data_IF_321981381924
#
_entry.id   IF_321981381924
#
_cell.length_a   1.000
_cell.length_b   1.000
_cell.length_c   1.000
_cell.angle_alpha   90.00
_cell.angle_beta   90.00
_cell.angle_gamma   90.00
#
_symmetry.space_group_name_H-M   'P 1'
#
loop_
_entity.id
_entity.type
_entity.pdbx_description
1 polymer ?
#
# COMPACT_ATOMS: atom_id res chain seq x y z
N UNK A 1 -5.20 -8.50 5.84
CA UNK A 1 -4.19 -9.52 6.90
C UNK A 1 -5.63 -10.75 5.86
N UNK A 2 -5.24 -11.82 5.84
CA UNK A 2 -5.83 -12.93 5.22
C UNK A 2 -7.59 -13.02 6.60
N UNK A 3 -8.87 -13.88 5.93
CA UNK A 3 -9.50 -13.95 6.92
C UNK A 3 -9.20 -15.36 7.68
N UNK A 4 -8.87 -15.85 8.63
CA UNK A 4 -8.83 -16.57 9.31
C UNK A 4 -9.72 -17.96 9.14
N UNK A 5 -11.18 -17.56 8.54
CA UNK A 5 -12.02 -18.86 8.47
C UNK A 5 -11.69 -19.02 6.95
N UNK A 6 -10.72 -18.49 6.05
CA UNK A 6 -10.55 -19.13 5.07
C UNK A 6 -9.18 -20.17 5.38
N UNK A 7 -8.22 -20.43 6.10
CA UNK A 7 -7.00 -21.08 6.60
C UNK A 7 -7.73 -22.20 7.11
N UNK A 8 -8.95 -21.92 8.15
CA UNK A 8 -9.89 -23.04 8.89
C UNK A 8 -10.50 -23.89 8.20
N UNK A 9 -10.92 -23.57 6.94
CA UNK A 9 -11.83 -24.15 5.92
C UNK A 9 -11.02 -24.86 5.02
N UNK A 10 -9.64 -24.68 4.19
CA UNK A 10 -9.37 -24.84 3.14
C UNK A 10 -7.76 -24.37 3.31
N UNK A 11 -7.06 -25.25 4.74
CA UNK A 11 -5.61 -24.84 4.91
C UNK A 11 -4.12 -24.87 3.89
N UNK A 12 -4.70 -26.50 3.13
CA UNK A 12 -3.95 -26.86 2.16
C UNK A 12 -3.89 -26.25 0.52
N UNK A 13 -5.54 -25.70 0.71
CA UNK A 13 -5.23 -24.79 -0.57
C UNK A 13 -4.68 -23.36 -0.59
N UNK A 14 -4.92 -22.74 0.94
CA UNK A 14 -4.86 -21.86 1.06
C UNK A 14 -3.05 -21.63 1.14
N UNK A 15 -2.15 -22.67 1.28
CA UNK A 15 -0.68 -22.78 1.47
C UNK A 15 -0.33 -22.87 0.10
N UNK A 16 -1.03 -23.71 -0.80
CA UNK A 16 -0.59 -23.88 -1.74
C UNK A 16 -1.02 -21.71 -3.09
N UNK A 17 -1.68 -21.52 -2.42
CA UNK A 17 -2.04 -20.48 -2.85
C UNK A 17 -0.89 -18.64 -2.76
N UNK A 18 -0.15 -19.22 -1.44
CA UNK A 18 0.43 -18.48 -1.18
C UNK A 18 2.17 -18.85 -1.40
N UNK A 19 2.09 -20.33 -1.74
CA UNK A 19 3.59 -20.36 -2.04
C UNK A 19 3.43 -20.18 -3.35
N UNK A 20 2.64 -20.28 -4.46
CA UNK A 20 2.49 -19.33 -5.85
C UNK A 20 2.85 -17.74 -5.65
N UNK A 21 2.99 -17.31 -4.37
CA UNK A 21 3.31 -15.74 -3.94
C UNK A 21 4.84 -15.68 -3.17
N UNK A 22 5.50 -16.96 -3.28
CA UNK A 22 6.69 -17.30 -2.84
C UNK A 22 6.78 -17.21 -1.18
N UNK A 23 5.52 -17.33 -0.38
CA UNK A 23 5.38 -17.77 0.78
C UNK A 23 5.13 -19.04 1.14
N UNK A 24 6.21 -19.67 2.09
CA UNK A 24 5.85 -20.98 2.79
C UNK A 24 5.15 -20.49 4.09
N UNK A 25 3.71 -21.24 4.01
CA UNK A 25 2.86 -21.43 5.52
C UNK A 25 3.42 -22.41 5.90
N UNK A 26 3.85 -22.27 6.91
CA UNK A 26 3.71 -23.11 8.36
C UNK A 26 2.77 -24.05 8.64
N UNK A 27 2.02 -24.55 8.36
CA UNK A 27 0.85 -25.62 8.23
C UNK A 27 1.00 -25.97 9.87
N UNK A 28 2.27 -26.96 10.43
CA UNK A 28 2.34 -27.29 11.30
C UNK A 28 1.70 -26.40 12.10
N UNK A 29 2.38 -25.47 12.37
CA UNK A 29 2.43 -24.32 13.40
C UNK A 29 0.92 -23.52 13.67
N UNK A 30 0.37 -23.54 12.70
CA UNK A 30 -1.26 -22.49 12.20
C UNK A 30 -1.79 -24.34 13.14
N UNK A 31 -1.85 -25.15 12.66
CA UNK A 31 -2.41 -26.39 12.77
C UNK A 31 -2.39 -26.38 14.59
N UNK A 32 -1.10 -26.61 15.58
CA UNK A 32 -1.16 -26.89 16.57
C UNK A 32 -1.63 -25.70 17.14
N UNK A 33 -1.74 -24.58 16.79
CA UNK A 33 -2.42 -23.24 17.29
C UNK A 33 -4.18 -23.43 17.49
N UNK A 34 -4.38 -23.74 16.30
CA UNK A 34 -5.62 -24.05 16.19
C UNK A 34 -6.22 -25.16 16.87
N UNK A 35 -5.68 -25.87 17.07
CA UNK A 35 -5.64 -27.26 18.17
C UNK A 35 -5.80 -27.56 19.46
N UNK A 36 -4.86 -26.38 19.92
CA UNK A 36 -4.28 -26.04 21.52
C UNK A 36 -5.78 -24.93 21.55
N UNK A 37 -6.33 -23.80 20.70
CA UNK A 37 -7.37 -22.73 20.90
C UNK A 37 -8.69 -23.88 21.19
N UNK A 38 -9.04 -24.71 20.16
CA UNK A 38 -10.06 -25.89 20.78
C UNK A 38 -10.40 -26.12 21.45
N UNK A 39 -9.29 -27.01 22.10
CA UNK A 39 -9.45 -28.13 23.50
C UNK A 39 -9.58 -26.84 24.21
N UNK A 40 -9.29 -25.58 24.56
CA UNK A 40 -9.09 -24.82 25.52
C UNK A 40 -10.77 -24.14 25.47
N UNK A 41 -10.64 -24.04 24.19
CA UNK A 41 -12.29 -23.30 24.51
C UNK A 41 -13.77 -24.44 24.89
N UNK A 42 -13.12 -25.53 24.09
CA UNK A 42 -14.46 -26.67 24.77
C UNK A 42 -14.03 -27.06 25.82
N UNK A 43 -12.91 -26.74 26.43
CA UNK A 43 -12.80 -27.07 28.06
C UNK A 43 -13.49 -25.70 28.58
N UNK A 44 -13.54 -24.48 28.18
CA UNK A 44 -13.96 -23.54 28.69
C UNK A 44 -15.27 -23.57 28.74
N UNK A 45 -16.06 -24.06 27.80
CA UNK A 45 -17.30 -24.31 27.62
C UNK A 45 -18.28 -25.45 28.65
N UNK A 46 -17.30 -26.35 28.69
CA UNK A 46 -17.41 -27.74 30.20
C UNK A 46 -17.77 -26.86 31.48
N UNK A 47 -16.68 -26.34 31.48
CA UNK A 47 -16.64 -25.32 32.88
C UNK A 47 -17.59 -24.29 33.29
N UNK A 48 -17.90 -23.55 31.99
CA UNK A 48 -19.02 -22.68 32.24
C UNK A 48 -20.34 -23.48 32.64
N UNK A 49 -20.50 -24.67 32.04
CA UNK A 49 -21.74 -25.45 31.89
C UNK A 49 -21.99 -26.02 33.42
N UNK A 50 -20.62 -26.65 34.34
CA UNK A 50 -20.34 -27.02 35.24
C UNK A 50 -20.66 -26.25 35.79
N UNK A 51 -20.03 -24.86 35.98
CA UNK A 51 -20.30 -23.60 37.31
C UNK A 51 -22.08 -23.39 37.46
N UNK A 52 -22.58 -23.40 35.38
CA UNK A 52 -24.21 -23.37 36.48
C UNK A 52 -24.90 -24.10 37.12
N UNK A 53 -24.52 -25.33 36.63
CA UNK A 53 -24.77 -26.06 37.06
C UNK A 53 -25.13 -26.58 38.31
N UNK A 54 -23.71 -26.10 39.25
CA UNK A 54 -23.62 -25.71 40.45
C UNK A 54 -24.02 -24.98 41.31
N UNK A 55 -24.44 -23.53 40.63
CA UNK A 55 -24.85 -22.66 41.02
C UNK A 55 -26.38 -22.89 41.21
N UNK A 56 -26.90 -23.86 40.06
CA UNK A 56 -28.43 -23.72 40.48
C UNK A 56 -28.58 -24.90 41.81
N UNK A 57 -27.53 -25.65 42.20
CA UNK A 57 -27.69 -26.87 42.92
C UNK A 57 -27.44 -26.14 44.43
N UNK A 58 -25.87 -24.85 44.42
CA UNK A 58 -26.47 -24.12 45.74
C UNK A 58 -27.75 -23.62 45.99
N UNK A 59 -28.50 -22.61 44.86
CA UNK A 59 -29.75 -22.19 45.06
C UNK A 59 -30.87 -23.07 45.74
N UNK A 60 -30.56 -24.58 45.27
CA UNK A 60 -31.39 -25.45 45.73
C UNK A 60 -31.25 -26.24 47.39
N UNK A 61 -29.61 -25.92 47.70
CA UNK A 61 -29.53 -26.64 48.84
C UNK A 61 -29.56 -25.54 50.08
N UNK A 62 -29.07 -24.19 49.74
CA UNK A 62 -29.60 -23.08 50.55
C UNK A 62 -31.12 -22.86 50.96
N UNK A 63 -31.81 -23.08 49.86
CA UNK A 63 -33.88 -23.37 50.04
C UNK A 63 -33.73 -24.49 51.20
N UNK A 64 -33.13 -25.57 51.46
CA UNK A 64 -33.23 -26.47 52.08
C UNK A 64 -32.86 -26.38 53.49
N UNK A 65 -31.78 -25.41 53.56
CA UNK A 65 -30.57 -25.30 54.77
C UNK A 65 -29.43 -26.25 54.64
N UNK A 66 -28.97 -26.20 53.76
CA UNK A 66 -28.12 -27.52 53.63
C UNK A 66 -26.91 -26.93 53.58
N UNK A 67 -25.59 -27.86 53.74
CA UNK A 67 -24.31 -26.73 53.78
C UNK A 67 -23.76 -26.74 52.48
N UNK A 68 -23.54 -25.65 51.85
CA UNK A 68 -23.29 -25.63 50.48
C UNK A 68 -21.36 -25.14 50.73
N UNK A 69 -20.69 -25.41 51.62
CA UNK A 69 -19.21 -24.74 51.78
C UNK A 69 -18.37 -26.10 50.34
N UNK A 70 -18.48 -27.00 50.28
CA UNK A 70 -17.94 -28.00 49.47
C UNK A 70 -18.25 -27.58 47.94
N UNK A 71 -19.73 -27.18 47.77
CA UNK A 71 -20.22 -26.81 46.29
C UNK A 71 -19.41 -25.16 45.65
N UNK A 72 -19.80 -24.49 47.38
CA UNK A 72 -19.15 -23.41 46.63
C UNK A 72 -17.48 -23.28 46.57
N UNK A 73 -16.70 -24.25 47.68
CA UNK A 73 -15.55 -24.41 46.68
C UNK A 73 -15.31 -24.98 45.13
N UNK A 74 -15.56 -25.85 44.86
CA UNK A 74 -15.74 -26.21 43.48
C UNK A 74 -16.26 -25.38 42.64
N UNK A 75 -17.05 -24.12 42.77
CA UNK A 75 -17.37 -23.14 42.40
C UNK A 75 -15.89 -22.27 41.85
N UNK A 76 -15.47 -22.01 42.79
CA UNK A 76 -14.19 -21.30 43.34
C UNK A 76 -13.18 -21.92 42.44
N UNK A 77 -12.78 -23.26 42.62
CA UNK A 77 -11.56 -23.77 41.42
C UNK A 77 -12.08 -23.78 40.29
N UNK A 78 -13.04 -24.10 39.74
CA UNK A 78 -13.73 -24.08 38.72
C UNK A 78 -13.48 -22.44 37.90
N UNK A 79 -13.84 -21.30 38.60
CA UNK A 79 -13.91 -19.59 38.50
C UNK A 79 -12.64 -19.60 38.01
N UNK A 80 -11.56 -20.08 38.93
CA UNK A 80 -9.52 -20.21 38.65
C UNK A 80 -9.36 -20.88 37.51
N UNK A 81 -9.73 -21.74 37.12
CA UNK A 81 -9.91 -22.80 36.29
C UNK A 81 -10.14 -21.83 34.85
N UNK A 82 -11.26 -21.28 34.70
CA UNK A 82 -11.55 -20.36 33.61
C UNK A 82 -10.87 -18.99 33.28
N UNK A 83 -10.48 -18.08 34.67
CA UNK A 83 -9.49 -17.47 34.00
C UNK A 83 -8.48 -17.84 33.70
N UNK A 84 -7.76 -18.83 34.04
CA UNK A 84 -6.41 -19.37 33.86
C UNK A 84 -6.39 -19.96 32.23
N UNK A 85 -7.69 -20.21 31.82
CA UNK A 85 -8.04 -21.02 30.32
C UNK A 85 -8.28 -19.30 29.27
N UNK A 86 -8.67 -18.34 29.68
CA UNK A 86 -9.08 -17.25 29.22
C UNK A 86 -7.44 -16.33 29.07
N UNK A 87 -6.65 -16.31 30.07
CA UNK A 87 -5.31 -16.06 29.69
C UNK A 87 -4.43 -16.39 28.48
N UNK A 88 -4.73 -17.81 28.31
CA UNK A 88 -4.10 -19.16 27.77
C UNK A 88 -4.46 -18.44 26.34
N UNK A 89 -5.93 -18.31 26.59
CA UNK A 89 -6.75 -18.11 24.68
C UNK A 89 -6.22 -17.04 23.99
N UNK A 90 -5.96 -16.06 24.93
CA UNK A 90 -5.52 -14.68 24.75
C UNK A 90 -4.06 -14.78 24.01
N UNK A 91 -3.17 -15.72 24.68
CA UNK A 91 -1.73 -15.45 24.07
C UNK A 91 -1.58 -16.61 22.96
N UNK A 92 -2.66 -17.51 22.53
CA UNK A 92 -2.80 -18.12 21.72
C UNK A 92 -3.43 -16.94 20.41
N UNK A 93 -4.20 -16.68 20.56
CA UNK A 93 -4.90 -15.52 19.44
C UNK A 93 -3.86 -14.58 19.20
N UNK A 94 -2.79 -14.29 20.52
CA UNK A 94 -1.84 -13.03 19.92
C UNK A 94 -1.14 -13.69 18.96
N UNK A 95 -0.66 -15.12 19.30
CA UNK A 95 0.56 -16.01 18.18
C UNK A 95 -0.42 -15.85 17.22
N UNK A 96 -1.62 -16.32 16.84
CA UNK A 96 -2.16 -16.57 15.78
C UNK A 96 -2.45 -14.96 14.85
N UNK A 97 -2.42 -13.89 15.44
CA UNK A 97 -2.47 -13.23 14.82
C UNK A 97 -1.32 -12.67 14.28
N UNK A 98 -0.20 -12.38 15.31
CA UNK A 98 1.54 -12.22 14.77
C UNK A 98 1.72 -13.42 13.37
N UNK A 99 1.34 -14.84 13.42
CA UNK A 99 1.70 -15.44 12.02
C UNK A 99 0.67 -14.84 11.02
N UNK A 100 -0.18 -14.23 11.17
CA UNK A 100 -1.26 -13.82 10.00
C UNK A 100 -0.62 -12.43 9.52
N UNK A 101 -0.05 -12.06 10.31
CA UNK A 101 0.23 -10.44 10.00
C UNK A 101 1.40 -10.61 9.23
N UNK A 102 2.24 -11.36 9.10
CA UNK A 102 3.75 -11.89 7.87
C UNK A 102 2.61 -12.70 6.62
N UNK A 103 1.87 -12.97 6.79
CA UNK A 103 1.40 -13.85 5.77
C UNK A 103 0.45 -12.55 4.30
N UNK A 104 1.53 -12.73 3.18
CA UNK A 104 0.58 -11.86 1.99
C UNK A 104 -0.89 -12.50 1.79
N UNK A 105 -1.56 -11.40 0.71
CA UNK A 105 -2.58 -11.57 0.39
C UNK A 105 -2.56 -12.60 -0.64
N UNK A 106 -4.12 -13.20 -1.00
CA UNK A 106 -3.95 -14.23 -1.59
C UNK A 106 -4.61 -13.77 -2.94
N UNK A 107 -3.88 -13.68 -3.97
CA UNK A 107 -3.72 -13.52 -5.65
C UNK A 107 -4.92 -14.11 -5.80
N UNK A 108 -5.80 -13.64 -6.66
CA UNK A 108 -7.18 -13.07 -7.28
C UNK A 108 -7.04 -14.21 -8.83
N UNK A 109 -7.68 -14.94 -8.80
CA UNK A 109 -7.87 -16.16 -10.06
C UNK A 109 -7.04 -15.83 -11.36
N UNK A 110 -7.33 -14.41 -11.48
CA UNK A 110 -7.38 -13.61 -13.25
C UNK A 110 -5.53 -13.64 -13.30
N UNK A 111 -4.64 -13.90 -11.97
CA UNK A 111 -3.31 -13.14 -11.65
C UNK A 111 -2.45 -14.42 -12.47
N UNK A 112 -2.00 -14.15 -13.45
CA UNK A 112 -0.76 -15.57 -13.73
C UNK A 112 0.24 -15.55 -12.91
N UNK A 113 0.21 -16.71 -12.66
CA UNK A 113 0.98 -17.75 -11.66
C UNK A 113 2.78 -17.60 -12.53
N UNK A 114 3.98 -16.91 -11.67
CA UNK A 114 4.54 -16.56 -12.22
C UNK A 114 5.45 -16.46 -10.97
N UNK A 115 7.04 -16.20 -10.89
CA UNK A 115 8.20 -16.15 -9.82
C UNK A 115 8.76 -14.74 -9.94
N UNK A 116 8.63 -13.80 -11.03
CA UNK A 116 8.98 -12.76 -11.38
C UNK A 116 8.78 -11.96 -11.97
N UNK A 117 9.05 -10.58 -12.46
CA UNK A 117 8.75 -9.57 -13.51
C UNK A 117 9.10 -10.09 -14.76
N UNK A 118 9.80 -11.01 -15.05
CA UNK A 118 10.08 -12.02 -16.17
C UNK A 118 8.75 -12.83 -16.37
N UNK A 119 7.98 -12.83 -15.58
CA UNK A 119 6.72 -13.59 -15.71
C UNK A 119 5.29 -12.61 -15.87
N UNK A 120 5.43 -11.30 -15.96
CA UNK A 120 4.42 -10.15 -15.84
C UNK A 120 3.78 -10.41 -17.22
N UNK A 121 2.53 -10.24 -17.61
CA UNK A 121 2.39 -10.32 -18.91
C UNK A 121 1.29 -8.49 -19.13
N UNK A 122 2.17 -8.38 -20.33
CA UNK A 122 1.58 -7.41 -20.95
C UNK A 122 0.13 -7.75 -21.62
N UNK A 123 -0.84 -6.44 -21.30
CA UNK A 123 -1.92 -6.55 -21.70
C UNK A 123 -2.40 -5.40 -22.64
N UNK A 124 -2.01 -4.40 -22.80
CA UNK A 124 -1.70 -3.34 -23.51
C UNK A 124 -0.50 -1.99 -23.96
N UNK A 125 -0.34 -1.66 -25.21
CA UNK A 125 0.24 -0.65 -25.43
C UNK A 125 -0.14 0.81 -26.05
N UNK A 126 0.05 1.98 -25.39
CA UNK A 126 -0.42 3.33 -25.92
C UNK A 126 1.17 4.26 -26.33
N UNK A 127 0.51 4.36 -27.70
CA UNK A 127 1.62 5.28 -28.44
C UNK A 127 2.76 4.48 -29.02
N UNK A 128 3.65 5.36 -29.78
CA UNK A 128 4.55 5.01 -30.42
C UNK A 128 6.08 5.65 -29.86
N UNK A 129 7.08 5.37 -29.29
CA UNK A 129 7.95 5.99 -29.27
C UNK A 129 8.83 7.02 -29.87
N UNK A 130 9.27 7.88 -29.78
CA UNK A 130 9.76 8.96 -31.17
C UNK A 130 11.22 8.63 -31.23
N UNK A 131 10.84 8.52 -32.83
CA UNK A 131 12.85 8.44 -33.65
C UNK A 131 13.42 10.18 -33.56
N UNK A 132 14.85 9.17 -33.05
CA UNK A 132 15.41 10.54 -33.06
C UNK A 132 16.63 10.34 -34.22
N UNK A 133 17.00 11.15 -34.56
CA UNK A 133 18.27 11.76 -35.57
C UNK A 133 19.08 12.54 -35.07
N UNK A 134 19.60 12.29 -33.29
CA UNK A 134 20.38 12.37 -32.84
C UNK A 134 20.84 11.38 -31.64
N UNK A 135 21.97 11.59 -31.26
CA UNK A 135 22.12 10.83 -30.18
C UNK A 135 21.53 11.15 -28.62
N UNK A 136 20.46 10.41 -28.17
CA UNK A 136 19.80 10.87 -26.69
C UNK A 136 20.46 10.39 -26.20
N UNK A 137 20.34 11.34 -24.80
CA UNK A 137 21.26 11.44 -23.63
C UNK A 137 19.94 11.04 -22.26
N UNK A 138 20.29 10.70 -21.38
CA UNK A 138 19.33 10.16 -20.76
C UNK A 138 19.42 11.43 -19.43
N UNK A 139 18.44 11.51 -18.56
CA UNK A 139 17.46 12.99 -17.76
C UNK A 139 18.83 12.64 -17.15
N UNK A 140 19.74 12.48 -16.37
CA UNK A 140 20.92 13.26 -15.66
C UNK A 140 21.95 13.91 -16.53
N UNK A 141 21.82 13.45 -17.82
CA UNK A 141 22.73 14.43 -18.89
C UNK A 141 22.45 15.49 -19.60
N UNK A 142 20.60 15.46 -19.76
CA UNK A 142 19.80 16.46 -20.18
C UNK A 142 19.78 17.22 -19.31
N UNK A 143 18.90 17.03 -18.24
CA UNK A 143 18.77 18.09 -16.80
C UNK A 143 19.42 18.25 -16.06
N UNK A 144 20.47 17.92 -16.01
CA UNK A 144 21.91 18.62 -14.74
C UNK A 144 21.82 20.14 -15.35
N UNK A 145 22.30 20.33 -16.65
CA UNK A 145 22.74 21.88 -17.01
C UNK A 145 21.38 22.56 -17.10
N UNK A 146 20.34 21.84 -17.02
CA UNK A 146 18.66 22.47 -16.95
C UNK A 146 18.06 22.73 -15.55
N UNK A 147 19.33 22.41 -14.57
CA UNK A 147 18.82 22.83 -12.57
C UNK A 147 18.79 21.11 -11.83
N UNK A 148 18.94 19.62 -12.65
CA UNK A 148 19.24 18.59 -12.09
C UNK A 148 20.39 18.98 -11.02
N UNK A 149 20.19 19.17 -9.76
CA UNK A 149 21.39 18.92 -8.88
C UNK A 149 21.84 18.18 -8.05
N UNK A 150 22.12 16.92 -8.40
CA UNK A 150 22.47 15.53 -7.71
C UNK A 150 23.78 16.02 -6.53
N UNK A 151 24.87 16.58 -6.81
CA UNK A 151 25.69 16.86 -5.70
C UNK A 151 25.64 17.51 -4.69
N UNK A 152 24.68 18.69 -4.89
CA UNK A 152 23.92 19.33 -3.56
C UNK A 152 23.10 18.44 -3.01
N UNK A 153 22.08 17.59 -3.31
CA UNK A 153 21.64 16.50 -2.99
C UNK A 153 22.24 15.53 -2.33
N UNK A 154 23.10 15.08 -2.67
CA UNK A 154 23.90 14.33 -2.03
C UNK A 154 24.63 14.73 -0.64
N UNK A 155 25.12 16.13 -1.27
CA UNK A 155 25.55 17.11 0.20
C UNK A 155 25.17 17.11 1.44
N UNK A 156 23.78 17.76 1.00
CA UNK A 156 22.20 17.93 2.11
C UNK A 156 21.87 16.58 3.17
N UNK A 157 21.99 15.55 2.20
CA UNK A 157 21.40 14.42 2.85
C UNK A 157 21.40 13.00 2.38
N UNK A 158 22.93 12.92 1.73
CA UNK A 158 23.39 11.62 1.15
C UNK A 158 23.00 10.75 -0.20
N UNK A 159 23.77 10.24 -0.75
CA UNK A 159 23.18 9.82 -2.03
C UNK A 159 21.58 9.18 -2.10
N UNK A 160 21.28 9.12 -3.49
CA UNK A 160 19.64 9.42 -4.07
C UNK A 160 18.79 10.00 -3.59
N UNK A 161 19.12 11.20 -2.95
CA UNK A 161 18.47 12.76 -2.74
C UNK A 161 19.19 13.65 -4.19
N UNK A 162 17.92 14.22 -4.66
CA UNK A 162 18.20 15.14 -5.96
C UNK A 162 17.56 16.94 -5.29
N UNK A 163 18.40 17.36 -5.83
CA UNK A 163 18.07 19.24 -5.19
C UNK A 163 17.57 19.33 -6.70
N UNK A 164 16.49 19.83 -7.54
CA UNK A 164 15.84 20.90 -8.22
C UNK A 164 15.78 22.32 -8.23
N UNK A 165 16.22 22.84 -9.23
CA UNK A 165 16.14 24.19 -9.72
C UNK A 165 15.68 25.01 -10.78
N UNK A 166 15.24 26.13 -10.60
CA UNK A 166 14.74 26.91 -12.03
C UNK A 166 13.55 26.36 -12.23
N UNK A 167 13.67 26.14 -13.93
CA UNK A 167 12.61 25.84 -14.47
C UNK A 167 12.49 24.01 -14.65
N UNK A 168 13.30 23.57 -14.17
CA UNK A 168 13.12 21.92 -13.97
C UNK A 168 12.01 22.05 -12.24
N UNK A 169 12.73 22.38 -11.52
CA UNK A 169 11.73 22.86 -10.15
C UNK A 169 10.55 23.40 -10.65
N UNK A 170 10.31 24.21 -11.40
CA UNK A 170 8.88 24.45 -11.95
C UNK A 170 8.19 23.44 -12.50
N UNK A 171 9.09 22.70 -13.65
CA UNK A 171 8.29 21.84 -13.98
C UNK A 171 7.72 20.28 -13.09
N UNK A 172 8.77 20.05 -12.40
CA UNK A 172 8.60 19.24 -11.31
C UNK A 172 6.93 19.41 -10.25
N UNK A 173 7.08 20.51 -10.06
CA UNK A 173 5.44 21.69 -9.44
C UNK A 173 4.50 21.25 -10.54
N UNK A 174 5.02 21.69 -11.51
CA UNK A 174 3.81 21.99 -12.78
C UNK A 174 3.35 20.16 -13.37
N UNK A 175 4.33 19.01 -13.19
CA UNK A 175 3.73 17.90 -13.28
C UNK A 175 2.33 17.45 -12.13
N UNK A 176 2.86 17.57 -10.76
CA UNK A 176 2.50 17.82 -9.60
C UNK A 176 0.84 17.99 -10.06
N UNK A 177 0.96 19.42 -10.11
CA UNK A 177 -0.47 20.09 -10.12
C UNK A 177 -1.48 19.38 -11.62
N UNK A 178 -0.31 19.16 -12.82
CA UNK A 178 -1.46 18.83 -13.46
C UNK A 178 -2.52 17.46 -13.76
N UNK A 179 -1.35 16.52 -12.77
CA UNK A 179 -1.85 15.23 -12.18
C UNK A 179 -3.09 15.46 -11.17
N UNK A 180 -2.78 16.36 -10.12
CA UNK A 180 -3.96 16.80 -9.07
C UNK A 180 -5.20 17.46 -9.88
N UNK A 181 -5.10 18.47 -10.70
CA UNK A 181 -5.87 18.98 -11.20
C UNK A 181 -6.85 18.12 -12.46
N UNK A 182 -6.46 16.93 -12.99
CA UNK A 182 -6.61 16.20 -13.72
C UNK A 182 -7.64 14.77 -12.92
N UNK A 183 -7.23 14.41 -12.23
CA UNK A 183 -8.17 13.51 -11.12
C UNK A 183 -8.75 14.08 -10.22
N UNK A 184 -9.09 15.42 -9.74
CA UNK A 184 -9.69 16.15 -9.15
C UNK A 184 -11.42 16.54 -10.11
N UNK A 185 -10.43 17.00 -11.11
CA UNK A 185 -11.72 17.77 -11.99
C UNK A 185 -12.44 17.06 -13.07
N UNK A 186 -11.65 15.69 -13.74
CA UNK A 186 -12.13 14.89 -14.79
C UNK A 186 -12.21 13.21 -14.09
N UNK A 187 -11.69 12.64 -12.86
CA UNK A 187 -11.84 11.26 -12.25
C UNK A 187 -12.57 11.44 -11.62
N UNK A 188 -13.00 12.45 -10.48
CA UNK A 188 -13.72 12.59 -9.51
C UNK A 188 -13.58 12.25 -8.18
N UNK A 189 -11.78 12.72 -7.84
CA UNK A 189 -11.55 11.94 -6.97
C UNK A 189 -11.46 13.70 -5.89
N UNK A 190 -11.57 13.59 -4.85
CA UNK A 190 -11.39 14.12 -3.98
C UNK A 190 -9.68 14.73 -3.28
N UNK A 191 -9.30 15.72 -3.53
CA UNK A 191 -7.87 16.60 -3.52
C UNK A 191 -7.96 16.51 -1.56
N UNK A 192 -7.10 15.67 -1.13
CA UNK A 192 -7.17 15.58 0.46
C UNK A 192 -5.24 15.65 0.38
N UNK A 193 -5.12 16.58 1.52
CA UNK A 193 -3.75 16.98 2.45
C UNK A 193 -3.58 16.28 3.73
N UNK A 194 -2.57 15.59 3.60
CA UNK A 194 -2.48 14.60 5.10
C UNK A 194 -1.47 14.71 4.96
N UNK A 195 -1.37 14.33 7.22
CA UNK A 195 0.10 14.10 7.49
C UNK A 195 1.47 13.36 6.84
N UNK A 196 2.34 13.27 6.58
CA UNK A 196 3.51 12.85 6.16
C UNK A 196 4.06 12.20 7.26
N UNK A 197 4.16 11.82 8.30
CA UNK A 197 4.48 11.50 9.90
C UNK A 197 3.04 10.64 10.39
N UNK A 198 3.10 9.55 10.60
CA UNK A 198 2.08 9.08 10.97
C UNK A 198 2.48 7.98 12.17
N UNK A 199 1.26 7.62 13.20
CA UNK A 199 1.86 6.50 14.02
C UNK A 199 1.93 4.89 13.58
N UNK A 200 2.81 4.36 14.46
CA UNK A 200 2.87 2.51 13.95
C UNK A 200 1.41 2.21 13.39
N UNK A 201 0.19 2.15 13.88
CA UNK A 201 -0.59 1.57 13.37
C UNK A 201 -1.37 2.00 12.52
N UNK A 202 -1.03 2.94 12.04
CA UNK A 202 -1.42 3.19 10.81
C UNK A 202 -0.83 2.36 9.30
N UNK A 203 0.67 2.06 9.53
CA UNK A 203 1.15 1.15 9.10
C UNK A 203 0.99 -0.02 9.00
N UNK A 204 0.44 -0.49 10.24
CA UNK A 204 -0.08 -1.77 10.44
C UNK A 204 -1.28 -1.88 9.67
N UNK A 205 -2.44 -0.62 9.71
CA UNK A 205 -3.63 -0.95 8.50
C UNK A 205 -3.53 -1.19 7.27
N UNK A 206 -2.66 -0.57 6.38
CA UNK A 206 -1.79 -0.92 5.02
C UNK A 206 -1.03 -1.72 4.66
N UNK A 207 -0.42 -2.40 5.80
CA UNK A 207 0.51 -3.73 5.52
C UNK A 207 1.94 -3.53 5.22
N UNK A 208 2.55 -1.92 5.75
CA UNK A 208 4.04 -2.19 5.62
C UNK A 208 4.45 -2.13 6.94
N UNK A 209 4.32 -2.30 8.23
CA UNK A 209 4.52 -3.03 9.36
C UNK A 209 3.66 -4.31 9.49
N UNK A 210 4.12 -5.59 10.23
CA UNK A 210 5.82 -5.32 10.99
C UNK A 210 6.89 -5.59 10.11
N UNK A 211 6.23 -6.16 8.81
CA UNK A 211 7.09 -7.01 7.74
C UNK A 211 8.51 -6.17 6.69
N UNK A 212 7.83 -4.77 6.63
CA UNK A 212 8.42 -3.82 6.01
C UNK A 212 9.45 -2.27 6.78
N UNK A 213 9.38 -2.81 7.98
CA UNK A 213 9.95 -1.86 9.05
C UNK A 213 11.41 -1.47 8.37
N UNK A 214 12.29 -2.22 7.88
CA UNK A 214 13.54 -1.29 7.21
C UNK A 214 13.23 -0.72 6.33
N UNK A 215 12.20 -0.82 5.35
CA UNK A 215 12.13 -0.13 4.55
C UNK A 215 11.59 1.58 5.11
N UNK A 216 11.04 1.69 6.15
CA UNK A 216 10.59 2.94 6.43
C UNK A 216 11.53 3.89 7.23
N UNK A 217 11.52 4.90 7.09
CA UNK A 217 12.39 6.06 7.86
C UNK A 217 11.24 6.38 9.41
N UNK A 218 12.04 5.91 10.30
CA UNK A 218 11.41 5.83 11.56
C UNK A 218 11.73 7.63 11.88
N UNK A 219 11.01 7.88 12.99
CA UNK A 219 11.21 9.20 13.58
C UNK A 219 10.92 9.06 14.68
N UNK A 220 11.65 10.01 15.75
CA UNK A 220 11.23 9.67 17.22
C UNK A 220 11.36 11.66 18.17
N UNK A 221 10.04 11.69 18.40
CA UNK A 221 9.88 12.93 19.23
C UNK A 221 9.87 12.80 20.63
N UNK A 222 9.87 13.97 21.41
CA UNK A 222 10.06 14.40 22.63
C UNK A 222 11.65 13.48 23.43
N UNK A 223 11.59 13.72 24.74
CA UNK A 223 12.51 13.56 25.38
C UNK A 223 13.00 12.14 25.71
N UNK A 224 14.28 11.37 26.41
CA UNK A 224 14.51 10.22 26.48
C UNK A 224 13.83 9.80 27.16
N UNK A 225 13.13 10.42 28.51
CA UNK A 225 11.92 10.13 29.41
C UNK A 225 9.94 9.59 28.46
N UNK A 226 10.22 10.10 27.43
CA UNK A 226 8.55 10.33 26.86
C UNK A 226 8.99 10.48 25.25
N UNK A 227 9.66 9.34 24.41
CA UNK A 227 9.70 9.09 23.26
C UNK A 227 9.03 8.68 22.82
N UNK A 228 8.57 9.51 21.51
CA UNK A 228 7.10 8.42 20.73
C UNK A 228 7.94 8.31 19.50
N UNK A 229 7.89 6.85 19.28
CA UNK A 229 8.17 6.62 17.56
C UNK A 229 6.96 6.84 16.60
N UNK A 230 7.33 7.63 15.23
CA UNK A 230 6.43 7.65 14.28
C UNK A 230 7.05 7.60 12.89
N UNK A 231 6.67 7.22 11.64
CA UNK A 231 7.21 6.83 10.78
C UNK A 231 6.71 7.78 9.87
N UNK A 232 8.17 8.34 8.68
CA UNK A 232 7.37 9.19 7.32
C UNK A 232 7.07 8.24 6.45
N UNK A 233 5.85 9.10 5.62
CA UNK A 233 5.12 7.79 4.76
C UNK A 233 5.96 7.72 3.35
N UNK A 234 5.78 6.32 3.22
CA UNK A 234 6.52 5.74 1.79
C UNK A 234 5.50 6.20 1.24
N UNK A 235 4.08 6.38 0.83
CA UNK A 235 3.31 6.63 0.15
C UNK A 235 1.95 7.31 0.69
N UNK A 236 1.56 8.20 -0.03
CA UNK A 236 0.29 8.61 1.18
C UNK A 236 -1.49 7.95 1.14
N UNK A 237 -0.98 6.47 0.30
CA UNK A 237 -2.04 5.16 0.16
C UNK A 237 -1.98 4.95 1.70
N UNK A 238 -1.35 5.14 2.94
CA UNK A 238 -0.85 4.54 4.61
C UNK A 238 -1.58 6.23 4.88
N UNK A 239 -1.59 7.18 4.45
CA UNK A 239 -2.81 8.24 5.06
C UNK A 239 -4.28 8.00 4.94
N UNK A 240 -3.99 8.28 3.41
CA UNK A 240 -6.06 7.62 2.99
C UNK A 240 -6.13 6.92 3.18
N UNK A 241 -5.46 5.53 3.02
CA UNK A 241 -6.33 4.68 3.06
C UNK A 241 -7.14 4.20 4.72
N UNK A 242 -5.92 4.64 5.69
CA UNK A 242 -6.58 4.66 7.23
C UNK A 242 -7.65 5.95 7.36
N UNK A 243 -8.40 7.01 6.72
CA UNK A 243 -9.03 7.91 6.90
C UNK A 243 -10.43 6.65 7.20
N UNK A 244 -10.83 5.78 6.74
CA UNK A 244 -11.98 4.60 7.22
C UNK A 244 -11.18 4.00 8.45
N UNK A 245 -10.51 3.96 8.78
CA UNK A 245 -9.54 3.41 10.00
C UNK A 245 -10.87 3.19 11.20
N UNK A 246 -10.97 1.74 12.04
CA UNK A 246 -12.38 1.96 12.65
C UNK A 246 -13.53 2.55 12.25
N UNK A 247 -14.07 2.94 11.23
CA UNK A 247 -15.41 3.13 10.86
C UNK A 247 -16.59 1.99 10.39
N UNK A 248 -17.38 2.55 10.51
CA UNK A 248 -18.72 1.69 9.84
C UNK A 248 -18.96 2.86 8.75
N UNK A 249 -18.85 3.18 7.46
CA UNK A 249 -18.98 3.88 6.73
C UNK A 249 -20.61 3.59 6.26
N UNK A 250 -21.82 4.57 5.69
CA UNK A 250 -23.01 4.21 4.91
C UNK A 250 -23.11 3.95 3.62
N UNK A 251 -23.41 2.82 3.13
CA UNK A 251 -23.29 2.57 2.26
C UNK A 251 -23.59 3.58 0.41
N UNK A 252 -24.22 4.55 0.92
CA UNK A 252 -24.65 5.45 -0.16
C UNK A 252 -23.56 6.39 -0.61
N UNK A 253 -22.26 6.35 0.94
CA UNK A 253 -20.88 7.52 0.51
C UNK A 253 -20.23 6.58 -0.76
N UNK A 254 -20.24 5.57 -0.64
CA UNK A 254 -19.29 4.24 -1.81
C UNK A 254 -19.81 5.14 -3.14
N UNK A 255 -18.45 4.83 -3.84
CA UNK A 255 -17.35 4.86 -3.82
C UNK A 255 -16.17 5.99 -3.14
N UNK A 256 -15.64 5.85 -1.82
CA UNK A 256 -15.12 7.35 -1.81
C UNK A 256 -13.42 7.16 -2.30
N UNK A 257 -13.32 8.39 -3.45
CA UNK A 257 -12.23 8.59 -4.16
C UNK A 257 -11.68 9.16 -3.34
N UNK A 258 -10.41 9.08 -3.11
CA UNK A 258 -9.27 10.39 -2.36
C UNK A 258 -8.04 9.99 -3.44
N UNK A 259 -7.36 12.10 -3.65
CA UNK A 259 -6.11 11.54 -3.98
C UNK A 259 -5.53 13.06 -3.48
N UNK A 260 -3.88 13.03 -3.04
CA UNK A 260 -2.83 13.35 -2.36
C UNK A 260 -1.77 13.28 -3.26
N UNK A 261 -1.21 14.50 -3.48
CA UNK A 261 0.64 14.66 -3.84
C UNK A 261 1.38 14.80 -2.48
N UNK A 262 2.12 14.41 -2.24
CA UNK A 262 2.86 14.22 -1.16
C UNK A 262 4.20 13.82 -1.52
N UNK A 263 5.20 14.14 -0.53
CA UNK A 263 6.78 13.75 -0.51
C UNK A 263 6.25 12.15 -0.17
N UNK A 264 7.29 11.10 -0.47
CA UNK A 264 7.25 9.83 -0.06
C UNK A 264 8.71 9.50 0.28
N UNK A 265 9.40 8.44 1.49
CA UNK A 265 10.20 8.32 1.92
C UNK A 265 10.40 7.20 2.04
N UNK A 266 11.18 6.18 1.49
CA UNK A 266 11.67 4.81 1.28
C UNK A 266 13.07 4.89 1.37
N UNK A 267 13.53 3.93 2.61
CA UNK A 267 15.12 3.53 3.13
C UNK A 267 15.55 2.90 1.60
N UNK A 268 14.47 1.79 0.82
CA UNK A 268 15.51 1.52 -0.09
C UNK A 268 16.18 0.28 0.67
N UNK A 269 15.81 -0.36 1.18
CA UNK A 269 16.83 -1.23 1.85
C UNK A 269 17.46 -2.85 1.03
N UNK A 270 16.09 -2.81 0.05
CA UNK A 270 16.29 -4.01 -0.52
C UNK A 270 17.04 -3.58 -2.09
N UNK A 271 17.74 -2.58 -2.47
CA UNK A 271 17.66 -1.77 -4.01
C UNK A 271 19.35 -1.49 -3.71
N UNK A 272 20.45 -2.26 -3.14
CA UNK A 272 21.44 -2.10 -2.89
C UNK A 272 22.21 -2.53 -4.61
N UNK A 273 22.76 -1.43 -5.16
CA UNK A 273 23.45 -1.10 -6.21
C UNK A 273 22.61 -1.32 -7.84
N UNK A 274 21.20 -1.06 -7.37
CA UNK A 274 20.22 -0.99 -8.49
C UNK A 274 19.60 0.20 -8.61
N UNK A 275 19.62 1.08 -10.17
CA UNK A 275 19.27 2.91 -10.38
C UNK A 275 19.96 3.31 -9.42
N UNK A 276 21.04 3.80 -9.03
CA UNK A 276 22.46 4.39 -8.78
C UNK A 276 22.60 5.81 -9.41
N UNK A 277 22.39 6.25 -10.57
CA UNK A 277 22.53 7.16 -11.32
C UNK A 277 21.05 7.75 -11.45
N UNK A 278 21.41 9.11 -11.44
CA UNK A 278 19.68 10.15 -11.33
C UNK A 278 18.68 9.48 -10.73
N UNK A 279 17.29 9.84 -11.07
CA UNK A 279 16.17 10.24 -10.43
C UNK A 279 14.89 8.85 -10.34
N UNK A 280 15.56 7.46 -10.81
CA UNK A 280 14.44 6.44 -11.27
C UNK A 280 14.49 6.08 -9.32
N UNK A 281 15.20 5.84 -8.79
CA UNK A 281 15.32 5.40 -7.68
C UNK A 281 15.62 6.57 -6.03
N UNK A 282 14.95 6.91 -5.70
CA UNK A 282 15.20 8.07 -4.68
C UNK A 282 14.83 7.63 -3.12
N UNK A 283 15.42 8.35 -1.83
CA UNK A 283 14.88 8.06 -0.73
C UNK A 283 13.96 8.93 -0.46
N UNK A 284 13.63 10.41 -1.10
CA UNK A 284 12.61 11.42 -1.18
C UNK A 284 12.32 11.10 -2.70
N UNK A 285 10.91 11.26 -2.66
CA UNK A 285 10.29 11.88 -4.12
C UNK A 285 8.79 11.94 -4.26
N UNK A 286 8.24 12.55 -4.93
CA UNK A 286 6.99 12.88 -4.78
C UNK A 286 6.16 11.74 -5.86
N UNK A 287 4.81 11.84 -5.55
CA UNK A 287 3.73 11.02 -6.03
C UNK A 287 2.50 11.64 -5.83
N UNK A 288 1.57 11.91 -7.02
CA UNK A 288 0.35 12.17 -6.81
C UNK A 288 -0.21 10.34 -6.52
N UNK A 289 -1.04 10.22 -5.47
CA UNK A 289 -1.96 8.83 -4.86
C UNK A 289 -3.08 8.78 -5.46
N UNK A 290 -3.88 7.91 -5.82
CA UNK A 290 -5.40 7.67 -5.87
C UNK A 290 -5.31 6.51 -4.81
N UNK A 291 -6.78 6.36 -4.29
CA UNK A 291 -7.32 5.89 -3.30
C UNK A 291 -8.86 5.59 -3.48
N UNK A 292 -9.21 4.47 -3.58
CA UNK A 292 -10.40 4.24 -3.75
C UNK A 292 -10.89 3.12 -2.59
N UNK A 293 -11.92 3.67 -2.32
CA UNK A 293 -12.94 2.50 -0.90
C UNK A 293 -14.23 2.26 -1.70
N UNK A 294 -14.26 0.97 -2.02
CA UNK A 294 -15.48 0.52 -2.45
C UNK A 294 -16.46 -0.71 -1.61
N UNK A 295 -17.62 -0.69 -2.54
CA UNK A 295 -18.15 -2.33 -2.24
C UNK A 295 -17.47 -3.57 -2.60
N UNK A 296 -17.71 -4.72 -2.29
CA UNK A 296 -16.35 -5.95 -2.67
C UNK A 296 -16.65 -6.15 -4.14
N UNK A 297 -18.18 -5.92 -4.58
CA UNK A 297 -18.54 -6.31 -5.78
C UNK A 297 -18.26 -5.17 -6.95
N UNK A 298 -17.87 -3.66 -6.17
CA UNK A 298 -17.61 -2.86 -7.35
C UNK A 298 -15.90 -2.96 -7.08
N UNK A 299 -14.93 -3.72 -6.64
CA UNK A 299 -13.76 -3.37 -6.60
C UNK A 299 -12.66 -3.90 -7.58
N UNK A 300 -13.31 -5.18 -8.63
CA UNK A 300 -12.37 -4.75 -10.09
C UNK A 300 -13.22 -4.08 -11.30
N UNK A 301 -13.65 -3.85 -11.05
CA UNK A 301 -14.45 -2.51 -11.80
C UNK A 301 -13.89 -1.02 -11.44
N UNK A 302 -13.68 -1.18 -10.59
CA UNK A 302 -12.66 0.23 -9.74
C UNK A 302 -11.38 0.13 -9.86
N UNK A 303 -11.03 -1.20 -9.81
CA UNK A 303 -9.50 -1.19 -10.42
C UNK A 303 -8.88 -0.71 -12.12
N UNK A 304 -9.80 -1.20 -12.88
CA UNK A 304 -9.72 -1.18 -14.15
C UNK A 304 -9.73 0.18 -14.69
N UNK A 305 -11.19 1.48 -14.10
CA UNK A 305 -10.97 2.76 -14.00
C UNK A 305 -9.38 3.55 -13.57
N UNK A 306 -9.63 2.72 -11.97
CA UNK A 306 -7.98 3.52 -11.70
C UNK A 306 -6.82 3.04 -12.85
N UNK A 307 -7.02 2.31 -13.07
CA UNK A 307 -5.52 2.15 -14.36
C UNK A 307 -6.05 2.81 -15.30
N UNK A 308 -7.18 3.34 -16.50
CA UNK A 308 -7.55 4.53 -17.09
C UNK A 308 -7.14 5.63 -16.79
N UNK A 309 -7.45 5.95 -15.81
CA UNK A 309 -6.79 7.12 -14.81
C UNK A 309 -5.52 7.71 -14.66
N UNK A 310 -4.55 6.90 -14.44
CA UNK A 310 -3.31 6.02 -14.46
C UNK A 310 -3.38 7.02 -16.17
N UNK A 311 -3.36 5.73 -17.01
CA UNK A 311 -2.87 6.00 -18.42
C UNK A 311 -3.74 7.75 -18.86
N UNK A 312 -4.52 8.17 -18.33
CA UNK A 312 -5.18 9.58 -19.13
C UNK A 312 -4.12 10.28 -18.60
N UNK A 313 -3.01 10.65 -17.80
CA UNK A 313 -1.92 11.07 -17.36
C UNK A 313 -1.03 11.15 -18.45
N UNK A 314 -0.36 9.69 -18.85
CA UNK A 314 0.27 9.44 -20.09
C UNK A 314 -0.15 9.90 -21.43
N UNK A 315 -1.51 9.53 -21.32
CA UNK A 315 -1.71 10.32 -23.00
C UNK A 315 -1.59 11.71 -23.46
N UNK A 316 -2.44 12.33 -21.83
CA UNK A 316 -2.46 13.85 -21.99
C UNK A 316 -0.52 14.52 -22.12
N UNK A 317 0.38 13.55 -21.42
CA UNK A 317 1.75 14.13 -21.42
C UNK A 317 2.54 13.31 -23.24
N UNK A 318 1.24 13.03 -24.05
CA UNK A 318 1.86 12.21 -25.44
C UNK A 318 3.16 10.88 -25.06
N UNK A 319 3.19 10.61 -23.60
CA UNK A 319 4.15 9.55 -23.48
C UNK A 319 3.94 7.68 -23.41
N UNK A 320 4.61 7.56 -24.16
CA UNK A 320 4.16 5.97 -24.76
C UNK A 320 4.70 5.09 -23.56
N UNK A 321 3.44 4.14 -23.17
CA UNK A 321 3.66 3.34 -22.08
C UNK A 321 3.04 1.79 -22.55
N UNK A 322 3.08 1.07 -21.99
CA UNK A 322 2.83 0.04 -21.88
C UNK A 322 1.82 -0.40 -20.51
N UNK A 323 1.08 -1.26 -20.42
CA UNK A 323 0.47 -2.02 -19.22
C UNK A 323 0.46 -3.56 -19.09
N UNK A 324 1.00 -4.02 -18.11
CA UNK A 324 1.61 -5.49 -17.59
C UNK A 324 0.16 -5.64 -16.13
N UNK A 325 0.10 -6.45 -16.71
CA UNK A 325 -0.52 -7.41 -15.30
C UNK A 325 0.71 -8.37 -14.32
N UNK A 326 0.69 -7.45 -12.89
CA UNK A 326 2.11 -8.59 -12.33
C UNK A 326 1.68 -9.82 -12.22
N UNK A 327 2.11 -10.86 -12.14
CA UNK A 327 2.86 -12.28 -11.72
C UNK A 327 2.14 -12.35 -10.39
N UNK A 328 1.88 -13.42 -9.91
CA UNK A 328 1.91 -14.13 -8.36
C UNK A 328 3.41 -14.11 -7.52
N UNK A 329 4.01 -14.11 -8.04
CA UNK A 329 5.92 -13.69 -7.34
C UNK A 329 5.65 -12.34 -7.57
N UNK A 330 5.06 -11.05 -8.14
CA UNK A 330 5.67 -10.19 -8.49
C UNK A 330 4.68 -9.40 -7.59
N UNK A 331 3.87 -9.14 -7.53
CA UNK A 331 2.81 -8.66 -6.69
C UNK A 331 3.11 -8.19 -5.20
N UNK A 332 2.60 -6.80 -4.84
CA UNK A 332 2.79 -6.56 -3.79
C UNK A 332 1.88 -7.30 -2.68
N UNK A 333 2.81 -6.88 -0.95
CA UNK A 333 2.02 -7.51 -0.68
C UNK A 333 0.62 -7.48 0.02
N UNK A 334 0.65 -6.62 -0.06
CA UNK A 334 -1.99 -6.33 0.57
C UNK A 334 -2.11 -6.18 -0.90
N UNK A 335 -1.30 -6.65 -2.10
CA UNK A 335 -2.45 -6.91 -3.09
C UNK A 335 -2.63 -8.33 -3.63
N UNK A 336 -4.30 -8.19 -4.26
CA UNK A 336 -4.56 -9.35 -4.90
C UNK A 336 -4.69 -9.66 -6.29
N UNK A 337 -4.72 -8.03 -7.18
CA UNK A 337 -4.22 -7.66 -8.22
C UNK A 337 -3.95 -6.63 -8.50
N UNK A 338 -2.82 -6.40 -9.10
CA UNK A 338 -1.71 -5.54 -9.73
C UNK A 338 -1.67 -5.33 -11.05
N UNK A 339 -1.91 -3.81 -11.63
CA UNK A 339 -1.63 -3.76 -13.36
C UNK A 339 -0.16 -2.44 -12.59
N UNK A 340 1.04 -2.90 -13.45
CA UNK A 340 1.79 -1.74 -13.37
C UNK A 340 1.45 -0.89 -15.07
N UNK A 341 1.81 0.30 -14.46
CA UNK A 341 1.84 1.36 -16.17
C UNK A 341 3.53 1.27 -16.23
N UNK A 342 3.97 1.29 -17.50
CA UNK A 342 5.49 1.61 -17.58
C UNK A 342 5.61 2.55 -19.02
N UNK A 343 6.59 3.45 -18.83
CA UNK A 343 6.61 4.35 -19.55
C UNK A 343 8.01 3.92 -20.69
N UNK A 344 7.97 4.54 -21.82
CA UNK A 344 8.96 4.40 -22.64
C UNK A 344 10.63 5.43 -22.23
N UNK A 345 11.35 4.85 -22.24
CA UNK A 345 12.62 5.64 -21.73
C UNK A 345 13.54 5.39 -22.77
N UNK A 346 13.46 6.60 -23.64
CA UNK A 346 14.60 6.19 -25.08
C UNK A 346 16.22 5.96 -24.84
N UNK A 347 16.78 6.39 -23.82
CA UNK A 347 18.26 5.97 -23.56
C UNK A 347 18.30 4.85 -22.91
N UNK A 348 17.26 4.14 -22.59
CA UNK A 348 17.48 2.98 -22.19
C UNK A 348 16.69 1.67 -22.90
N UNK A 349 16.31 1.81 -24.26
CA UNK A 349 15.61 1.31 -24.75
C UNK A 349 14.81 0.15 -24.39
N UNK A 350 14.17 0.71 -23.06
CA UNK A 350 13.26 0.34 -22.34
C UNK A 350 11.66 0.73 -21.74
N UNK A 351 11.15 0.30 -21.18
CA UNK A 351 9.32 0.26 -20.69
C UNK A 351 10.05 0.20 -19.14
N UNK A 352 9.47 1.38 -18.06
CA UNK A 352 10.01 1.56 -16.84
C UNK A 352 8.51 2.03 -16.30
N UNK A 353 8.73 0.95 -14.95
CA UNK A 353 7.29 1.73 -14.00
C UNK A 353 7.38 2.49 -13.73
N UNK A 354 6.17 3.40 -13.79
CA UNK A 354 5.43 4.77 -13.71
C UNK A 354 4.38 4.79 -12.58
N UNK A 355 3.59 3.36 -12.73
CA UNK A 355 2.52 3.51 -12.03
C UNK A 355 1.97 2.39 -11.56
N UNK A 356 1.76 1.60 -10.62
CA UNK A 356 1.43 0.39 -10.39
C UNK A 356 -0.19 0.77 -9.50
N UNK A 357 -1.17 -0.23 -9.81
CA UNK A 357 -2.10 -0.01 -9.53
C UNK A 357 -2.77 -1.52 -8.85
N UNK A 358 -3.36 -1.25 -7.77
CA UNK A 358 -3.48 -2.59 -6.65
C UNK A 358 -4.65 -2.67 -6.19
N UNK A 359 -5.65 -3.65 -6.77
CA UNK A 359 -7.01 -4.21 -5.40
C UNK A 359 -6.38 -4.91 -4.23
N UNK A 360 -6.86 -4.95 -3.55
CA UNK A 360 -6.18 -5.06 -1.90
C UNK A 360 -7.65 -5.99 -1.27
N UNK A 361 -8.33 -5.95 -2.21
CA UNK A 361 -9.75 -6.25 -1.22
C UNK A 361 -9.79 -6.25 0.31
N UNK A 362 -10.57 -6.68 0.90
CA UNK A 362 -10.69 -6.63 2.27
C UNK A 362 -9.63 -6.99 3.10
N UNK A 363 -8.42 -7.04 2.42
CA UNK A 363 -7.24 -6.81 2.91
C UNK A 363 -6.64 -6.43 4.29
N UNK A 364 -6.38 -5.17 3.76
CA UNK A 364 -6.03 -3.83 4.31
C UNK A 364 -7.72 -3.80 5.18
N UNK A 365 -8.68 -3.92 4.60
CA UNK A 365 -9.81 -3.11 5.74
C UNK A 365 -10.12 -3.87 6.64
N UNK A 366 -9.83 -5.23 6.87
CA UNK A 366 -9.39 -6.01 8.23
C UNK A 366 -8.92 -5.58 9.42
N UNK A 367 -7.36 -5.26 8.73
CA UNK A 367 -6.24 -4.75 9.71
C UNK A 367 -6.93 -3.54 10.25
N UNK A 368 -7.41 -2.92 9.04
CA UNK A 368 -8.24 -1.13 9.99
C UNK A 368 -8.90 -1.29 10.77
N UNK A 369 -10.11 -2.05 10.26
CA UNK A 369 -11.33 -2.66 10.68
C UNK A 369 -12.45 -1.39 10.08
N UNK A 370 -11.86 -1.72 8.88
CA UNK A 370 -13.45 -0.35 7.79
C UNK A 370 -13.95 -1.50 7.37
N UNK A 371 -15.17 -0.91 7.90
CA UNK A 371 -16.72 -1.70 7.40
C UNK A 371 -17.72 -0.27 6.73
N UNK A 372 -18.71 -1.04 5.78
CA UNK A 372 -19.79 0.10 5.68
C UNK A 372 -21.22 -0.74 5.74
N UNK A 373 -22.51 -0.28 6.04
CA UNK A 373 -23.50 -0.96 5.71
C UNK A 373 -23.97 -0.85 4.64
N UNK A 374 -24.11 -2.74 4.24
CA UNK A 374 -24.60 -2.98 2.71
C UNK A 374 -26.11 -3.06 2.78
N UNK A 375 -26.68 -3.13 1.99
CA UNK A 375 -28.19 -3.36 1.68
C UNK A 375 -29.01 -3.29 2.07
N UNK A 376 -28.10 -4.33 3.07
CA UNK A 376 -29.32 -4.98 4.48
C UNK A 376 -28.74 -4.69 5.55
N UNK A 377 -28.71 -3.92 5.71
CA UNK A 377 -27.65 -3.02 6.71
C UNK A 377 -26.80 -3.29 7.69
N UNK A 378 -26.49 -4.76 7.48
CA UNK A 378 -25.54 -5.46 8.30
C UNK A 378 -24.09 -4.83 7.77
N UNK A 379 -22.95 -4.54 8.55
CA UNK A 379 -21.26 -4.18 8.63
C UNK A 379 -20.82 -5.63 7.86
N UNK A 380 -20.26 -4.73 7.05
CA UNK A 380 -19.64 -5.59 5.55
C UNK A 380 -17.76 -5.08 5.48
N UNK A 381 -17.11 -5.60 5.38
CA UNK A 381 -15.75 -5.13 5.15
C UNK A 381 -15.87 -4.39 3.70
N UNK A 382 -15.03 -3.54 3.75
CA UNK A 382 -15.13 -2.56 2.70
C UNK A 382 -13.70 -3.50 1.18
N UNK A 383 -13.84 -2.88 0.39
CA UNK A 383 -11.93 -3.27 -0.47
C UNK A 383 -11.99 -2.02 -0.78
N UNK A 384 -10.22 -1.76 -0.43
CA UNK A 384 -9.59 -0.59 -0.84
C UNK A 384 -8.62 -1.27 -1.63
N UNK A 385 -8.33 -0.10 -2.89
CA UNK A 385 -7.41 0.31 -4.02
C UNK A 385 -6.65 1.81 -3.89
N UNK A 386 -5.52 1.07 -4.56
CA UNK A 386 -4.54 1.94 -4.35
C UNK A 386 -3.62 2.54 -5.79
N UNK A 387 -3.47 3.56 -6.62
CA UNK A 387 -2.67 3.05 -7.65
C UNK A 387 -1.58 5.05 -7.86
N UNK A 388 -0.46 4.74 -8.23
CA UNK A 388 -0.12 6.09 -8.75
C UNK A 388 -0.46 6.88 -9.61
N UNK A 389 -0.83 7.93 -9.32
CA UNK A 389 -1.24 8.75 -10.52
C UNK A 389 -1.17 10.18 -10.73
N UNK A 390 0.56 10.21 -11.05
CA UNK A 390 1.71 9.30 -11.12
C UNK A 390 2.67 9.44 -10.19
N UNK A 391 3.79 8.82 -10.36
CA UNK A 391 5.15 9.49 -9.52
C UNK A 391 5.91 10.38 -10.06
N UNK A 392 6.11 11.71 -9.62
CA UNK A 392 5.91 13.05 -10.26
C UNK A 392 7.82 12.47 -11.02
N UNK A 393 8.56 12.46 -9.85
CA UNK A 393 10.16 12.05 -10.18
C UNK A 393 10.09 11.63 -11.39
N UNK A 394 9.43 10.40 -11.49
CA UNK A 394 9.25 9.49 -13.04
C UNK A 394 9.05 10.22 -14.03
N UNK A 395 8.04 10.50 -14.14
CA UNK A 395 7.24 11.55 -14.59
C UNK A 395 8.22 12.87 -15.31
N UNK A 396 8.61 13.43 -14.71
CA UNK A 396 9.67 14.01 -14.90
C UNK A 396 11.03 13.48 -15.71
N UNK A 397 11.64 12.70 -15.54
CA UNK A 397 12.42 11.63 -16.21
C UNK A 397 12.40 11.75 -17.45
N UNK A 398 10.89 10.82 -17.82
CA UNK A 398 10.41 10.45 -18.68
C UNK A 398 10.09 11.62 -19.96
N UNK A 399 9.65 12.87 -18.94
CA UNK A 399 9.29 14.07 -20.29
C UNK A 399 10.66 14.37 -20.27
N UNK A 400 11.80 14.63 -19.95
CA UNK A 400 13.29 15.37 -19.99
C UNK A 400 13.51 14.27 -20.98
N UNK A 401 13.25 13.08 -20.77
CA UNK A 401 14.03 11.78 -22.09
C UNK A 401 13.45 12.19 -22.96
N UNK A 402 12.09 11.82 -23.27
CA UNK A 402 11.53 12.26 -24.41
C UNK A 402 11.27 12.87 -25.20
N UNK A 403 11.66 14.36 -24.56
CA UNK A 403 11.32 15.59 -24.97
C UNK A 403 11.94 16.71 -25.07
N UNK A 404 13.40 15.93 -25.19
CA UNK A 404 14.70 16.31 -25.56
C UNK A 404 14.87 16.87 -26.70
N UNK A 405 15.98 18.05 -27.21
CA UNK A 405 16.15 18.33 -28.44
C UNK A 405 17.57 18.10 -28.31
N UNK A 406 18.28 18.16 -30.18
CA UNK A 406 19.70 18.11 -30.20
C UNK A 406 20.50 19.08 -29.98
N UNK A 407 19.78 20.18 -29.51
CA UNK A 407 20.63 21.09 -29.12
C UNK A 407 20.53 21.16 -26.82
N UNK A 408 20.12 20.39 -26.66
CA UNK A 408 19.86 19.96 -25.70
C UNK A 408 19.20 20.54 -24.21
N UNK A 409 18.23 21.59 -25.13
CA UNK A 409 17.19 22.01 -24.48
C UNK A 409 15.84 20.90 -24.51
N UNK A 410 14.60 21.31 -23.88
CA UNK A 410 13.38 20.11 -23.73
C UNK A 410 12.66 20.84 -24.25
N UNK A 411 11.76 20.57 -24.66
CA UNK A 411 10.17 20.83 -25.06
C UNK A 411 9.26 20.74 -23.31
N UNK A 412 8.37 21.66 -23.77
CA UNK A 412 7.29 21.68 -22.79
C UNK A 412 5.91 21.00 -22.98
N UNK A 413 5.70 19.59 -23.00
CA UNK A 413 4.32 19.05 -23.48
C UNK A 413 3.16 19.94 -22.99
N UNK A 414 2.32 19.98 -24.55
CA UNK A 414 1.38 21.28 -24.41
C UNK A 414 0.49 20.96 -23.37
N UNK A 415 0.39 20.02 -22.80
CA UNK A 415 -0.40 19.89 -21.47
C UNK A 415 0.16 20.77 -19.92
N UNK A 416 1.38 20.89 -20.20
CA UNK A 416 2.03 21.20 -19.22
C UNK A 416 2.26 22.68 -19.08
N UNK A 417 2.31 23.42 -20.47
CA UNK A 417 1.98 24.44 -20.57
C UNK A 417 1.58 25.80 -20.30
N UNK A 418 0.28 26.01 -19.64
CA UNK A 418 -0.53 26.70 -18.91
C UNK A 418 -0.15 26.48 -17.42
N UNK A 419 0.77 25.11 -16.58
CA UNK A 419 1.16 25.47 -15.27
C UNK A 419 2.73 25.53 -15.29
N UNK A 420 3.09 26.22 -16.45
CA UNK A 420 4.72 26.42 -17.19
C UNK A 420 4.75 27.91 -17.16
N UNK A 421 3.48 28.62 -17.47
CA UNK A 421 3.14 29.76 -17.43
C UNK A 421 3.29 30.02 -18.94
N UNK A 422 2.78 29.50 -19.96
CA UNK A 422 3.20 29.42 -20.98
C UNK A 422 4.38 29.01 -22.26
N UNK A 423 5.25 28.67 -21.14
CA UNK A 423 6.55 28.08 -21.35
C UNK A 423 6.79 27.36 -22.37
N UNK A 424 7.23 27.10 -23.75
CA UNK A 424 7.39 26.12 -24.54
C UNK A 424 8.51 25.08 -24.76
N UNK A 425 9.71 25.79 -24.30
CA UNK A 425 11.05 25.24 -24.30
C UNK A 425 11.48 25.69 -22.87
N UNK A 426 12.33 24.87 -22.35
CA UNK A 426 13.42 24.79 -21.25
C UNK A 426 14.71 24.46 -21.84
N UNK A 427 15.60 26.28 -21.78
CA UNK A 427 16.79 25.91 -22.28
C UNK A 427 17.90 26.24 -21.18
N UNK A 428 19.07 25.99 -21.45
CA UNK A 428 20.12 26.12 -19.70
C UNK A 428 20.10 27.54 -20.04
N UNK A 429 20.45 27.93 -18.62
CA UNK A 429 20.40 29.43 -18.23
C UNK A 429 21.82 30.09 -19.34
N UNK A 430 21.95 30.83 -19.96
CA UNK A 430 22.70 31.96 -20.79
C UNK A 430 24.09 31.88 -19.66
N UNK A 431 25.38 31.14 -20.06
CA UNK A 431 26.20 31.23 -19.11
C UNK A 431 26.59 33.02 -18.91
N UNK A 432 26.74 33.33 -18.01
CA UNK A 432 26.66 34.59 -17.00
C UNK A 432 28.18 35.06 -17.84
N UNK A 433 28.94 35.73 -18.50
CA UNK A 433 30.08 36.43 -19.31
C UNK A 433 30.74 36.82 -18.37
#
# INVERSE_FOLDING_TARGET
>A
MLDIQLLRKDLDGVAKRLADRGYALDVAAFSALEAERRAIQTRTEELQARRNSLSKQIGAMKGKGEDTSAVMAEVGGIGDEMKASEAKLGEIQTRLSDLMLGMPNIAHESVPVGKDEADNVEVRRWGTPREFDFEVKDHVDVGTPLGLDFETGAKLAGARFTMLRGSIARLHRALAQFMIDTHTLQHGYSETYTPYIVNPEILYGTGQLPKFADDMFRVEKGGAENTITQYLISTSEISLTNTVRESIVEGAALPIKLTAHSPCFRSEAGSYGRDTRGMIRQHQFDKVEMVQVVAPDASYAALDEMVGHAEAILQKLGLPYRVITLCTGDMGFSAAKTFDLEVWLPPQNTYREISSCSNTEAFQARRMQARFRNAQGKPELVHTLNGSGLAVGRTLVAVLENYQNADGSVTVPEALRPYMGGMERIEAPAQAS
#
